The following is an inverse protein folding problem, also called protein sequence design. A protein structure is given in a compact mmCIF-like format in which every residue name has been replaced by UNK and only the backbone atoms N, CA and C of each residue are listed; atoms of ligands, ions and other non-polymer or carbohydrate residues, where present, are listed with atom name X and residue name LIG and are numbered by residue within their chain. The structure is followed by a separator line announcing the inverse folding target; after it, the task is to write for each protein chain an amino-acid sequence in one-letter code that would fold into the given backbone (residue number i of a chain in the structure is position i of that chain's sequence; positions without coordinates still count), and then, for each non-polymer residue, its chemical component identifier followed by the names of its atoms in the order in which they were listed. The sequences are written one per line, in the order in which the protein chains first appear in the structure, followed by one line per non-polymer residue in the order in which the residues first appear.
data_IF_583857215676
#
_entry.id   IF_583857215676
#
_cell.length_a   1.000
_cell.length_b   1.000
_cell.length_c   1.000
_cell.angle_alpha   90.00
_cell.angle_beta   90.00
_cell.angle_gamma   90.00
#
_symmetry.space_group_name_H-M   'P 1'
#
loop_
_entity.id
_entity.type
_entity.pdbx_description
1 polymer ?
#
# COMPACT_ATOMS: atom_id res chain seq x y z
N UNK A 1 4.71 4.04 -34.26
CA UNK A 1 5.51 4.31 -33.21
C UNK A 1 4.45 5.40 -32.49
N UNK A 2 3.76 5.15 -31.22
CA UNK A 2 3.12 5.69 -30.87
C UNK A 2 3.38 6.13 -29.24
N UNK A 3 3.81 7.34 -28.84
CA UNK A 3 4.50 7.51 -27.56
C UNK A 3 2.95 7.97 -26.79
N UNK A 4 2.19 6.94 -25.94
CA UNK A 4 1.48 7.42 -24.89
C UNK A 4 2.04 7.51 -23.85
N UNK A 5 2.88 8.40 -23.71
CA UNK A 5 3.03 8.91 -22.21
C UNK A 5 2.03 8.67 -21.09
N UNK A 6 1.28 8.33 -20.85
CA UNK A 6 0.47 7.59 -20.08
C UNK A 6 1.47 7.92 -18.71
N UNK A 7 0.84 8.86 -17.78
CA UNK A 7 1.66 8.71 -16.66
C UNK A 7 1.02 7.78 -15.73
N UNK A 8 2.05 6.67 -15.70
CA UNK A 8 1.14 5.21 -15.17
C UNK A 8 1.71 5.33 -13.98
N UNK A 9 0.42 5.22 -12.85
CA UNK A 9 0.74 5.04 -11.84
C UNK A 9 1.50 4.27 -11.47
N UNK A 10 2.66 4.15 -10.41
CA UNK A 10 4.05 3.16 -10.30
C UNK A 10 3.05 2.10 -9.17
N UNK A 11 2.72 0.92 -9.60
CA UNK A 11 2.34 -0.32 -8.85
C UNK A 11 3.44 -1.23 -8.13
N UNK A 12 3.26 -0.79 -6.89
CA UNK A 12 4.66 -1.80 -5.97
C UNK A 12 3.62 -3.09 -5.47
N UNK A 13 4.37 -4.36 -5.59
CA UNK A 13 3.72 -5.30 -5.24
C UNK A 13 4.63 -5.98 -3.59
N UNK A 14 3.83 -5.90 -2.58
CA UNK A 14 4.47 -6.59 -1.07
C UNK A 14 4.29 -7.70 -0.75
N UNK A 15 4.92 -8.16 -0.06
CA UNK A 15 4.32 -9.52 1.11
C UNK A 15 4.22 -8.64 1.96
N UNK A 16 3.32 -9.29 2.79
CA UNK A 16 3.23 -8.39 4.61
C UNK A 16 1.88 -8.83 4.94
N UNK A 17 2.20 -8.40 5.96
CA UNK A 17 0.75 -7.97 7.08
C UNK A 17 0.91 -6.94 7.90
N UNK A 18 -0.33 -6.65 7.84
CA UNK A 18 -1.31 -5.69 9.24
C UNK A 18 -0.89 -6.24 10.27
N UNK A 19 -0.29 -5.32 11.88
CA UNK A 19 0.05 -5.82 12.65
C UNK A 19 -1.32 -4.63 13.63
N UNK A 20 -1.46 -5.24 14.61
CA UNK A 20 -2.53 -4.22 15.09
C UNK A 20 -3.94 -4.71 14.89
N UNK A 21 -4.99 -4.68 15.63
CA UNK A 21 -6.55 -4.32 15.29
C UNK A 21 -6.75 -3.58 13.87
N UNK A 22 -7.70 -4.02 13.77
CA UNK A 22 -8.51 -3.46 12.35
C UNK A 22 -8.99 -2.04 12.77
N UNK A 23 -9.10 -2.20 13.96
CA UNK A 23 -10.02 -0.40 14.30
C UNK A 23 -8.74 0.25 14.95
N UNK A 24 -7.78 -0.42 15.31
CA UNK A 24 -5.94 0.62 16.17
C UNK A 24 -6.12 1.68 14.65
N UNK A 25 -6.31 3.21 15.29
CA UNK A 25 -5.88 4.38 14.84
C UNK A 25 -4.21 3.88 14.67
N UNK A 26 -3.23 3.76 15.39
CA UNK A 26 -2.00 3.32 15.23
C UNK A 26 -1.69 1.85 13.82
N UNK A 27 -2.08 1.08 13.81
CA UNK A 27 -2.08 -0.53 12.97
C UNK A 27 -1.22 -0.02 11.62
N UNK A 28 -0.13 -0.71 11.38
CA UNK A 28 0.81 -0.57 10.64
C UNK A 28 0.96 -1.57 9.55
N UNK A 29 1.03 -1.82 8.82
CA UNK A 29 1.46 -2.98 7.77
C UNK A 29 3.07 -3.16 7.51
N UNK A 30 3.41 -4.11 7.75
CA UNK A 30 5.29 -5.24 7.87
C UNK A 30 5.14 -5.75 6.67
N UNK A 31 6.13 -5.53 5.99
CA UNK A 31 6.70 -6.45 4.71
C UNK A 31 7.40 -5.94 4.12
N UNK A 32 8.00 -6.64 3.09
CA UNK A 32 8.84 -6.53 1.95
C UNK A 32 8.38 -6.30 0.40
N UNK A 33 9.34 -5.65 -0.19
CA UNK A 33 8.75 -5.43 -1.88
C UNK A 33 9.06 -6.78 -2.65
N UNK A 34 8.06 -7.50 -2.78
CA UNK A 34 8.25 -8.02 -3.82
C UNK A 34 8.76 -7.65 -5.51
N UNK A 35 7.88 -6.58 -5.96
CA UNK A 35 8.36 -6.72 -7.25
C UNK A 35 7.83 -4.88 -7.22
N UNK A 36 8.79 -3.89 -7.62
CA UNK A 36 9.03 -2.78 -7.98
C UNK A 36 9.56 -2.39 -9.39
N UNK A 37 9.35 -1.22 -9.72
CA UNK A 37 10.31 -0.28 -10.49
C UNK A 37 11.07 0.96 -10.47
N UNK A 38 10.68 0.85 -9.15
CA UNK A 38 11.51 2.68 -8.74
C UNK A 38 12.93 1.84 -7.62
N UNK A 39 14.23 2.60 -8.75
CA UNK A 39 15.18 2.74 -7.67
C UNK A 39 15.60 2.21 -6.34
N UNK A 40 14.72 3.39 -5.88
CA UNK A 40 14.65 3.52 -4.31
C UNK A 40 13.62 2.43 -3.83
N UNK A 41 12.82 1.76 -3.84
CA UNK A 41 12.50 0.82 -3.63
C UNK A 41 12.65 -0.51 -4.21
N UNK A 42 13.97 -1.29 -4.06
CA UNK A 42 14.43 -2.36 -4.91
C UNK A 42 13.29 -3.46 -3.77
N UNK A 43 13.52 -4.32 -4.78
CA UNK A 43 13.12 -6.46 -4.21
C UNK A 43 13.94 -6.53 -3.29
N UNK A 44 12.69 -6.83 -2.27
CA UNK A 44 13.11 -7.17 -1.05
C UNK A 44 13.80 -6.13 -0.06
N UNK A 45 13.73 -5.23 -0.26
CA UNK A 45 13.28 -3.99 0.79
C UNK A 45 12.32 -4.09 2.13
N UNK A 46 12.69 -3.88 3.19
CA UNK A 46 11.66 -3.69 3.98
C UNK A 46 10.75 -2.68 3.82
N UNK A 47 9.51 -2.55 4.03
CA UNK A 47 8.75 -1.43 4.48
C UNK A 47 7.56 -1.20 5.47
N UNK A 48 7.18 -0.28 5.47
CA UNK A 48 6.34 -0.04 6.24
C UNK A 48 5.00 0.52 5.72
N UNK A 49 3.93 0.53 5.77
CA UNK A 49 2.82 1.36 5.26
C UNK A 49 1.32 1.57 6.96
N UNK A 50 1.35 2.98 6.98
CA UNK A 50 1.30 3.37 7.85
C UNK A 50 -0.39 4.12 6.98
N UNK A 51 -1.73 3.96 7.90
CA UNK A 51 -2.70 4.77 7.48
C UNK A 51 -3.28 5.87 8.47
N UNK A 52 -3.19 6.94 7.49
CA UNK A 52 -3.50 8.20 8.67
C UNK A 52 -4.93 8.62 8.14
N UNK A 53 -6.21 8.92 9.48
CA UNK A 53 -7.22 9.46 8.64
C UNK A 53 -7.51 10.86 9.08
N UNK A 54 -8.07 11.31 7.61
CA UNK A 54 -7.60 12.64 7.66
C UNK A 54 -8.21 13.72 9.37
N UNK A 55 -9.19 12.91 9.80
CA UNK A 55 -9.83 13.79 10.95
C UNK A 55 -10.69 14.78 10.62
N UNK A 56 -10.93 14.96 9.36
CA UNK A 56 -12.28 15.81 8.98
C UNK A 56 -13.17 15.12 9.06
N UNK A 57 -14.67 15.48 9.36
CA UNK A 57 -15.69 15.56 8.74
C UNK A 57 -15.70 15.85 7.20
N UNK A 58 -15.53 14.25 6.59
CA UNK A 58 -15.37 14.82 4.67
C UNK A 58 -16.76 14.28 4.64
N UNK A 59 -17.36 14.80 3.40
CA UNK A 59 -19.03 14.64 3.31
C UNK A 59 -18.75 13.66 2.43
N UNK A 60 -18.00 13.02 1.63
CA UNK A 60 -17.68 12.24 0.60
C UNK A 60 -17.29 10.81 1.21
N UNK A 61 -17.79 9.54 0.57
CA UNK A 61 -17.48 8.24 1.45
C UNK A 61 -16.16 7.95 0.41
N UNK A 62 -15.48 8.54 -0.15
CA UNK A 62 -14.28 8.99 -0.83
C UNK A 62 -12.95 9.17 -0.25
N UNK A 63 -13.03 10.04 1.02
CA UNK A 63 -11.94 11.41 1.62
C UNK A 63 -11.49 10.16 2.54
N UNK A 64 -11.10 8.81 2.61
CA UNK A 64 -10.69 7.64 3.54
C UNK A 64 -9.62 8.05 3.72
N UNK A 65 -8.76 9.19 4.60
CA UNK A 65 -7.55 8.78 4.82
C UNK A 65 -6.35 8.94 4.19
N UNK A 66 -5.56 8.51 4.09
CA UNK A 66 -4.17 8.32 3.60
C UNK A 66 -3.41 7.50 3.40
N UNK A 67 -3.08 6.14 2.70
CA UNK A 67 -1.65 5.50 3.07
C UNK A 67 -0.43 6.24 2.71
N UNK A 68 0.59 5.75 4.00
CA UNK A 68 1.81 6.12 3.55
C UNK A 68 2.48 4.80 3.44
N UNK A 69 3.00 4.33 2.56
CA UNK A 69 4.56 3.96 2.53
C UNK A 69 5.77 4.35 3.09
N UNK A 70 6.48 3.78 3.76
CA UNK A 70 8.24 4.14 3.92
C UNK A 70 8.94 3.34 3.62
N UNK A 71 10.30 3.21 3.01
CA UNK A 71 11.48 2.50 3.38
C UNK A 71 12.48 2.97 3.34
N UNK A 72 12.75 2.85 4.45
CA UNK A 72 14.35 3.66 4.95
C UNK A 72 14.38 5.09 4.67
N UNK A 73 15.19 5.91 4.26
CA UNK A 73 15.20 7.41 4.05
C UNK A 73 13.91 8.03 3.67
N UNK A 74 13.09 7.24 2.26
CA UNK A 74 11.94 7.08 1.86
C UNK A 74 10.51 7.06 2.14
N UNK A 75 9.72 7.92 1.37
CA UNK A 75 8.50 8.06 1.69
C UNK A 75 7.17 8.46 0.68
N UNK A 76 6.20 7.62 0.13
CA UNK A 76 5.59 7.59 -0.87
C UNK A 76 4.39 7.97 -0.24
N UNK A 77 3.11 8.51 -0.93
CA UNK A 77 1.57 8.37 -0.47
C UNK A 77 1.21 7.66 -1.51
N UNK A 78 0.25 6.61 -1.24
CA UNK A 78 -0.68 5.71 -1.87
C UNK A 78 -1.89 5.91 -2.49
N UNK A 79 -2.33 6.16 -3.51
CA UNK A 79 -3.84 6.13 -3.70
C UNK A 79 -4.55 5.20 -3.48
N UNK A 80 -3.81 3.98 -3.61
CA UNK A 80 -4.03 2.41 -3.14
C UNK A 80 -3.41 1.78 -2.30
N UNK A 81 -4.12 0.77 -1.63
CA UNK A 81 -3.10 -0.10 -1.05
C UNK A 81 -4.21 -1.23 -0.60
N UNK A 82 -4.30 -2.80 -1.23
CA UNK A 82 -5.11 -3.45 -1.01
C UNK A 82 -4.26 -5.11 -1.04
N UNK A 83 -4.86 -5.99 -0.28
CA UNK A 83 -4.19 -7.32 -0.53
C UNK A 83 -4.83 -7.62 -1.60
N UNK A 84 -4.01 -8.78 -2.73
CA UNK A 84 -4.37 -9.16 -4.05
C UNK A 84 -5.44 -10.79 -3.59
N UNK A 85 -6.21 -10.82 -4.33
CA UNK A 85 -7.51 -11.95 -3.27
C UNK A 85 -6.45 -12.84 -4.28
N UNK A 86 -6.40 -13.88 -2.58
CA UNK A 86 -6.52 -15.41 -3.06
C UNK A 86 -7.66 -15.89 -2.73
N UNK A 87 -7.92 -16.37 -4.21
CA UNK A 87 -9.27 -16.89 -4.45
C UNK A 87 -10.56 -16.62 -4.06
N UNK A 88 -11.20 -17.22 -4.67
CA UNK A 88 -12.88 -16.68 -4.51
C UNK A 88 -13.30 -17.38 -3.54
N UNK A 89 -13.97 -16.70 -2.34
CA UNK A 89 -14.40 -17.83 -1.06
C UNK A 89 -13.71 -17.53 0.21
N UNK A 90 -12.59 -17.40 0.25
CA UNK A 90 -11.83 -16.97 1.47
C UNK A 90 -11.61 -15.95 2.09
N UNK A 91 -12.04 -15.54 3.62
CA UNK A 91 -12.12 -14.33 4.03
C UNK A 91 -10.50 -14.22 3.93
N UNK A 92 -10.15 -12.75 3.75
CA UNK A 92 -9.19 -11.67 4.20
C UNK A 92 -9.16 -11.69 5.29
N UNK A 93 -7.93 -12.54 5.93
CA UNK A 93 -7.12 -12.28 7.27
C UNK A 93 -5.75 -11.59 6.91
N UNK A 94 -6.03 -9.97 7.07
CA UNK A 94 -4.79 -9.17 6.86
C UNK A 94 -3.96 -9.28 7.61
N UNK A 95 -3.74 -10.00 8.50
CA UNK A 95 -2.49 -10.50 9.78
C UNK A 95 -1.74 -11.22 9.40
N UNK A 96 -2.25 -12.31 7.55
CA UNK A 96 -1.13 -13.47 7.12
C UNK A 96 0.20 -13.00 6.81
N UNK A 97 1.36 -13.28 6.95
CA UNK A 97 2.47 -12.19 7.16
C UNK A 97 2.99 -12.50 5.33
N UNK A 98 2.51 -13.91 4.91
CA UNK A 98 2.82 -13.89 3.55
C UNK A 98 1.32 -13.62 2.66
N UNK A 99 0.86 -12.60 2.69
CA UNK A 99 -0.27 -12.18 2.12
C UNK A 99 0.39 -10.82 0.59
N UNK A 100 0.16 -11.03 -0.51
CA UNK A 100 0.54 -10.24 -1.00
C UNK A 100 -0.30 -8.84 -0.96
N UNK A 101 0.24 -8.13 -1.25
CA UNK A 101 -0.39 -6.73 -1.88
C UNK A 101 -0.18 -5.78 -2.56
N UNK A 102 -0.60 -5.19 -2.81
CA UNK A 102 -1.23 -3.71 -4.15
C UNK A 102 -1.02 -2.43 -3.86
N UNK A 103 0.07 -2.20 -3.69
CA UNK A 103 0.64 -0.31 -3.70
C UNK A 103 0.93 0.42 -4.57
N UNK A 104 -0.42 1.18 -5.12
CA UNK A 104 -0.47 2.02 -5.89
C UNK A 104 0.01 3.30 -5.36
N UNK A 105 1.25 3.86 -5.71
CA UNK A 105 1.65 5.61 -5.47
C UNK A 105 1.08 6.38 -6.10
N UNK A 106 0.57 7.64 -5.48
CA UNK A 106 0.05 8.50 -6.36
C UNK A 106 1.58 9.52 -7.33
N UNK A 107 1.73 9.30 -8.79
CA UNK A 107 2.41 10.29 -9.22
C UNK A 107 2.12 11.66 -9.34
N UNK A 108 3.28 12.12 -8.58
CA UNK A 108 3.54 13.55 -8.22
C UNK A 108 3.93 14.15 -9.65
#
# INVERSE_FOLDING_TARGET
MTNNSAAGNVVVCLSGAWQGEATDPQRSFHGAVLTSTLEALPVGEAVEVTYRDSGRRVTGPGEHGTYTLRAGPHRWTLSRFTQHASQAGQTRDDRTPESKWEAELVSG
#
